data_IF_873396736800
#
_entry.id   IF_873396736800
#
_cell.length_a   1.000
_cell.length_b   1.000
_cell.length_c   1.000
_cell.angle_alpha   90.00
_cell.angle_beta   90.00
_cell.angle_gamma   90.00
#
_symmetry.space_group_name_H-M   'P 1'
#
loop_
_entity.id
_entity.type
_entity.pdbx_description
1 polymer ?
#
# COMPACT_ATOMS: atom_id res chain seq x y z
N UNK A 1 9.85 -2.28 -16.90
CA UNK A 1 9.57 -3.08 -17.13
C UNK A 1 10.41 -3.73 -18.71
N UNK A 2 10.78 -4.59 -18.67
CA UNK A 2 11.79 -5.74 -19.75
C UNK A 2 11.63 -6.70 -19.78
N UNK A 3 11.25 -6.98 -21.23
CA UNK A 3 11.00 -8.76 -21.64
C UNK A 3 12.41 -8.79 -22.64
N UNK A 4 12.44 -9.99 -22.50
CA UNK A 4 13.46 -10.51 -23.99
C UNK A 4 12.54 -11.64 -24.65
N UNK A 5 12.97 -11.66 -25.66
CA UNK A 5 12.52 -12.66 -26.85
C UNK A 5 13.39 -13.17 -27.41
N UNK A 6 13.68 -14.68 -26.90
CA UNK A 6 14.35 -15.56 -28.20
C UNK A 6 13.05 -16.08 -28.89
N UNK A 7 13.72 -15.75 -30.19
CA UNK A 7 13.03 -16.09 -31.45
C UNK A 7 13.66 -15.70 -32.75
N UNK A 8 12.99 -16.86 -33.84
CA UNK A 8 13.88 -16.12 -35.08
C UNK A 8 12.84 -14.73 -35.80
N UNK A 9 13.94 -13.76 -36.01
CA UNK A 9 13.88 -12.62 -36.71
C UNK A 9 12.57 -12.07 -37.67
N UNK A 10 12.48 -13.63 -38.68
CA UNK A 10 11.67 -13.24 -39.62
C UNK A 10 10.31 -13.90 -39.40
N UNK A 11 10.18 -14.95 -38.09
CA UNK A 11 9.08 -15.61 -37.83
C UNK A 11 7.43 -14.80 -37.73
N UNK A 12 6.58 -16.08 -37.94
CA UNK A 12 5.08 -15.09 -37.44
C UNK A 12 5.15 -15.09 -35.62
N UNK A 13 6.05 -15.99 -35.11
CA UNK A 13 6.12 -15.56 -33.34
C UNK A 13 6.37 -14.05 -33.02
N UNK A 14 7.35 -13.71 -33.59
CA UNK A 14 8.14 -12.40 -33.48
C UNK A 14 6.63 -11.21 -33.54
N UNK A 15 6.04 -11.44 -34.57
CA UNK A 15 5.28 -10.11 -35.17
C UNK A 15 3.90 -10.62 -33.99
N UNK A 16 3.60 -11.72 -33.64
CA UNK A 16 2.48 -11.77 -33.47
C UNK A 16 2.65 -11.70 -31.55
N UNK A 17 3.60 -11.59 -31.10
CA UNK A 17 4.38 -11.39 -29.66
C UNK A 17 4.26 -9.39 -29.90
N UNK A 18 4.94 -8.96 -30.62
CA UNK A 18 5.07 -7.86 -30.82
C UNK A 18 3.90 -6.97 -31.17
N UNK A 19 2.79 -7.73 -31.94
CA UNK A 19 1.26 -7.24 -32.18
C UNK A 19 0.28 -6.80 -30.41
N UNK A 20 0.43 -8.01 -30.12
CA UNK A 20 0.06 -8.44 -28.33
C UNK A 20 0.20 -7.13 -27.09
N UNK A 21 1.69 -7.15 -27.60
CA UNK A 21 2.22 -6.47 -26.14
C UNK A 21 2.17 -4.62 -26.56
N UNK A 22 2.34 -4.78 -28.20
CA UNK A 22 2.55 -3.16 -28.54
C UNK A 22 0.40 -2.91 -28.47
N UNK A 23 -0.53 -3.42 -28.91
CA UNK A 23 -1.84 -2.99 -28.41
C UNK A 23 -1.89 -2.91 -26.99
N UNK A 24 -1.73 -3.56 -26.50
CA UNK A 24 -2.15 -4.03 -24.53
C UNK A 24 -0.71 -2.86 -24.02
N UNK A 25 0.10 -2.65 -24.37
CA UNK A 25 0.54 -1.86 -23.89
C UNK A 25 2.18 -1.35 -24.94
N UNK A 26 2.02 -0.36 -24.48
CA UNK A 26 3.23 0.59 -25.77
C UNK A 26 4.68 0.72 -24.83
N UNK A 27 4.21 1.22 -23.86
CA UNK A 27 5.55 1.83 -22.91
C UNK A 27 6.66 -0.03 -22.32
N UNK A 28 6.41 -0.78 -23.08
CA UNK A 28 7.12 -1.96 -22.53
C UNK A 28 8.67 -2.11 -23.57
N UNK A 29 9.68 -2.30 -22.42
CA UNK A 29 11.23 -2.45 -23.23
C UNK A 29 11.13 -4.04 -23.59
N UNK A 30 11.47 -3.66 -24.83
CA UNK A 30 11.32 -5.34 -25.64
C UNK A 30 12.75 -5.31 -26.43
N UNK A 31 13.30 -6.68 -25.61
CA UNK A 31 14.94 -6.90 -26.23
C UNK A 31 14.66 -8.05 -27.06
N UNK A 32 14.61 -8.17 -28.39
CA UNK A 32 14.88 -9.36 -29.20
C UNK A 32 16.50 -9.99 -29.24
N UNK A 33 16.60 -11.03 -28.87
CA UNK A 33 17.74 -11.89 -29.32
C UNK A 33 17.23 -12.98 -30.96
N UNK A 34 17.51 -12.74 -31.45
CA UNK A 34 17.72 -13.32 -32.85
C UNK A 34 18.17 -14.57 -32.95
N UNK A 35 17.41 -15.99 -32.91
CA UNK A 35 17.88 -17.13 -33.04
C UNK A 35 17.36 -17.81 -34.33
N UNK A 36 18.35 -19.20 -34.92
CA UNK A 36 17.72 -20.10 -36.13
C UNK A 36 16.95 -21.11 -34.58
N UNK A 37 15.30 -21.50 -34.96
CA UNK A 37 14.63 -22.04 -34.06
C UNK A 37 14.43 -23.27 -34.97
N UNK A 38 14.77 -23.40 -35.97
CA UNK A 38 14.81 -24.79 -36.43
C UNK A 38 16.71 -24.79 -37.42
N UNK A 39 16.52 -26.21 -37.40
CA UNK A 39 17.53 -26.48 -38.93
C UNK A 39 18.94 -26.77 -38.15
N UNK A 40 20.00 -26.93 -38.77
CA UNK A 40 21.61 -27.33 -37.79
C UNK A 40 21.90 -25.64 -37.36
N UNK A 41 22.30 -25.91 -35.71
CA UNK A 41 22.96 -25.27 -35.04
C UNK A 41 21.91 -24.41 -34.72
N UNK A 42 20.62 -24.18 -34.69
CA UNK A 42 19.57 -23.82 -34.00
C UNK A 42 19.25 -23.99 -32.67
N UNK A 43 19.68 -25.12 -31.44
CA UNK A 43 19.91 -25.44 -30.61
C UNK A 43 20.91 -24.77 -30.01
N UNK A 44 22.26 -24.88 -30.33
CA UNK A 44 23.28 -24.22 -30.11
C UNK A 44 23.05 -22.76 -29.77
N UNK A 45 22.97 -21.77 -30.91
CA UNK A 45 22.23 -20.44 -30.87
C UNK A 45 21.38 -20.22 -29.86
N UNK A 46 19.96 -20.62 -29.53
CA UNK A 46 19.07 -20.70 -28.34
C UNK A 46 19.03 -20.81 -26.87
N UNK A 47 20.72 -21.73 -27.05
CA UNK A 47 21.09 -21.87 -25.19
C UNK A 47 22.27 -20.81 -25.23
N UNK A 48 22.47 -20.38 -26.43
CA UNK A 48 23.49 -19.00 -26.07
C UNK A 48 23.24 -17.85 -25.90
N UNK A 49 21.95 -17.63 -27.08
CA UNK A 49 21.37 -16.41 -26.74
C UNK A 49 20.52 -16.43 -25.06
N UNK A 50 20.00 -17.48 -24.38
CA UNK A 50 19.76 -17.72 -23.20
C UNK A 50 20.52 -17.13 -22.12
N UNK A 51 22.00 -17.71 -22.61
CA UNK A 51 22.83 -17.14 -21.54
C UNK A 51 23.55 -16.02 -21.52
N UNK A 52 23.53 -15.58 -22.68
CA UNK A 52 24.00 -13.77 -22.99
C UNK A 52 23.16 -13.31 -22.61
N UNK A 53 22.20 -13.44 -22.36
CA UNK A 53 20.80 -12.30 -21.77
C UNK A 53 20.84 -12.46 -20.63
N UNK A 54 21.05 -13.62 -19.63
CA UNK A 54 21.08 -14.04 -18.52
C UNK A 54 22.65 -13.07 -18.18
N UNK A 55 23.47 -12.79 -18.33
CA UNK A 55 24.78 -12.61 -18.13
C UNK A 55 24.98 -10.83 -18.71
N UNK A 56 24.46 -10.65 -19.82
CA UNK A 56 24.45 -9.12 -20.01
C UNK A 56 23.25 -7.76 -19.62
N UNK A 57 22.15 -8.75 -19.08
CA UNK A 57 20.83 -7.95 -18.94
C UNK A 57 20.40 -8.27 -17.42
N UNK A 58 20.87 -7.74 -16.49
CA UNK A 58 20.22 -8.81 -15.21
C UNK A 58 18.88 -7.81 -14.83
N UNK A 59 18.15 -7.01 -15.76
CA UNK A 59 16.85 -6.25 -15.27
C UNK A 59 15.96 -6.73 -16.45
N UNK A 60 16.55 -7.77 -16.92
CA UNK A 60 14.99 -8.11 -17.61
C UNK A 60 13.70 -8.98 -16.48
N UNK A 61 12.75 -8.81 -16.29
CA UNK A 61 11.35 -9.44 -16.17
C UNK A 61 11.59 -10.54 -16.07
N UNK A 62 11.34 -11.02 -17.56
CA UNK A 62 10.70 -12.20 -17.91
C UNK A 62 11.67 -12.61 -19.30
N UNK A 63 11.80 -13.91 -19.53
CA UNK A 63 12.41 -13.96 -20.98
C UNK A 63 10.85 -15.31 -21.84
N UNK A 64 10.64 -14.37 -22.40
CA UNK A 64 9.91 -15.47 -23.71
C UNK A 64 11.09 -16.06 -24.84
N UNK A 65 10.59 -17.25 -24.32
CA UNK A 65 11.59 -18.93 -25.75
C UNK A 65 10.53 -19.44 -26.58
N UNK A 66 10.74 -19.10 -27.79
CA UNK A 66 9.81 -20.13 -28.52
C UNK A 66 9.54 -19.86 -30.53
N UNK A 67 9.13 -20.11 -30.77
CA UNK A 67 8.83 -20.26 -32.05
C UNK A 67 7.16 -20.01 -32.50
N UNK A 68 6.69 -19.63 -34.01
CA UNK A 68 5.69 -19.66 -34.33
C UNK A 68 5.34 -20.38 -35.65
N UNK A 69 4.53 -21.41 -35.49
CA UNK A 69 3.63 -21.91 -36.39
C UNK A 69 4.74 -23.23 -36.91
N UNK A 70 4.97 -24.02 -38.04
CA UNK A 70 5.48 -25.12 -38.82
C UNK A 70 5.61 -26.43 -38.28
N UNK A 71 6.52 -27.38 -38.61
CA UNK A 71 6.28 -28.87 -38.71
C UNK A 71 6.72 -28.89 -37.44
N UNK A 72 6.66 -30.52 -36.77
CA UNK A 72 6.82 -31.11 -35.69
C UNK A 72 8.24 -31.38 -35.19
N UNK A 73 9.14 -31.14 -36.91
CA UNK A 73 10.48 -31.53 -36.89
C UNK A 73 10.88 -30.03 -36.57
N UNK A 74 10.08 -29.02 -36.67
CA UNK A 74 10.57 -27.92 -36.55
C UNK A 74 10.82 -27.62 -34.73
N UNK A 75 9.99 -28.60 -34.07
CA UNK A 75 10.12 -28.75 -32.82
C UNK A 75 11.48 -28.64 -32.16
N UNK A 76 12.02 -29.55 -32.83
CA UNK A 76 12.81 -30.83 -32.09
C UNK A 76 14.23 -29.84 -31.61
N UNK A 77 14.98 -29.02 -32.03
CA UNK A 77 15.45 -27.84 -31.47
C UNK A 77 15.36 -27.54 -29.75
N UNK A 78 14.36 -27.38 -29.47
CA UNK A 78 13.53 -27.47 -28.33
C UNK A 78 13.34 -28.76 -27.34
N UNK A 79 13.92 -29.44 -27.60
CA UNK A 79 13.68 -30.89 -27.13
C UNK A 79 15.12 -31.61 -27.27
N UNK A 80 16.30 -30.57 -27.55
CA UNK A 80 17.87 -30.90 -27.09
C UNK A 80 18.25 -30.48 -25.58
N UNK A 81 19.13 -31.63 -24.96
CA UNK A 81 19.38 -31.51 -23.35
C UNK A 81 19.81 -30.16 -23.43
N UNK A 82 20.96 -29.59 -24.36
CA UNK A 82 21.57 -28.08 -24.03
C UNK A 82 20.35 -26.94 -24.14
N UNK A 83 19.29 -26.95 -24.54
CA UNK A 83 18.33 -26.04 -24.39
C UNK A 83 17.57 -25.81 -23.43
N UNK A 84 17.29 -27.45 -22.81
CA UNK A 84 16.51 -27.71 -21.44
C UNK A 84 17.69 -27.09 -20.41
N UNK A 85 19.08 -27.40 -20.40
CA UNK A 85 20.07 -27.06 -19.40
C UNK A 85 20.00 -25.44 -19.30
N UNK A 86 19.58 -24.64 -20.25
CA UNK A 86 20.22 -23.32 -20.51
C UNK A 86 18.47 -22.93 -19.62
N UNK A 87 17.75 -23.36 -20.09
CA UNK A 87 16.32 -22.63 -19.46
C UNK A 87 16.14 -23.35 -17.94
N UNK A 88 17.00 -24.15 -17.82
CA UNK A 88 16.43 -24.70 -16.31
C UNK A 88 17.78 -23.87 -15.33
N UNK A 89 19.05 -23.36 -16.17
CA UNK A 89 19.62 -22.17 -15.13
C UNK A 89 19.65 -20.97 -15.31
N UNK A 90 18.46 -20.79 -16.28
CA UNK A 90 18.45 -19.43 -16.06
C UNK A 90 17.99 -18.70 -15.03
N UNK A 91 18.49 -17.40 -14.54
CA UNK A 91 18.01 -16.28 -13.46
C UNK A 91 17.31 -15.20 -13.82
N UNK A 92 16.71 -15.64 -15.03
CA UNK A 92 15.43 -14.83 -15.57
C UNK A 92 14.63 -15.65 -15.89
N UNK A 93 13.42 -15.13 -15.32
CA UNK A 93 11.80 -16.41 -15.55
C UNK A 93 11.60 -16.57 -16.78
N UNK A 94 11.16 -17.63 -17.77
CA UNK A 94 11.29 -17.93 -18.77
C UNK A 94 9.71 -18.74 -18.75
N UNK A 95 9.22 -18.42 -20.37
CA UNK A 95 8.26 -18.85 -20.25
C UNK A 95 8.16 -19.10 -22.15
N UNK A 96 7.84 -20.82 -21.85
CA UNK A 96 8.25 -21.23 -23.26
C UNK A 96 6.55 -20.94 -23.72
N UNK A 97 6.73 -21.03 -25.07
CA UNK A 97 5.79 -20.80 -26.07
C UNK A 97 6.03 -21.61 -27.49
N UNK A 98 6.61 -22.45 -27.57
CA UNK A 98 7.09 -23.49 -28.63
C UNK A 98 6.10 -24.32 -29.10
N UNK A 99 5.17 -25.17 -28.36
CA UNK A 99 4.19 -26.09 -29.15
C UNK A 99 2.82 -24.94 -29.14
N UNK A 100 2.01 -26.18 -30.08
CA UNK A 100 0.29 -26.05 -30.07
C UNK A 100 0.11 -26.94 -28.64
N UNK A 101 -1.37 -26.89 -28.27
CA UNK A 101 -1.59 -26.99 -27.22
C UNK A 101 -1.49 -28.91 -26.49
N UNK A 102 -1.04 -29.03 -27.77
CA UNK A 102 -1.33 -30.88 -27.61
C UNK A 102 0.79 -31.43 -27.86
N UNK A 103 0.95 -30.33 -28.79
CA UNK A 103 2.96 -30.73 -28.67
C UNK A 103 3.32 -30.35 -27.01
N UNK A 104 4.32 -30.79 -27.06
CA UNK A 104 5.33 -30.69 -25.94
C UNK A 104 6.66 -31.03 -26.15
N UNK A 105 7.60 -30.07 -25.63
CA UNK A 105 9.24 -30.69 -25.55
C UNK A 105 9.30 -30.27 -24.13
N UNK A 106 10.91 -31.08 -24.30
CA UNK A 106 11.58 -30.96 -22.56
C UNK A 106 11.85 -29.54 -21.92
N UNK A 107 11.74 -28.78 -22.88
CA UNK A 107 11.84 -26.45 -22.74
C UNK A 107 10.82 -26.55 -22.25
N UNK A 108 9.56 -26.88 -22.57
CA UNK A 108 8.07 -26.93 -22.28
C UNK A 108 8.06 -27.08 -20.44
N UNK A 109 9.19 -28.01 -20.24
CA UNK A 109 9.08 -29.10 -18.71
C UNK A 109 9.77 -28.17 -17.81
N UNK A 110 10.93 -27.38 -18.53
CA UNK A 110 12.08 -27.18 -17.48
C UNK A 110 11.62 -25.20 -17.27
N UNK A 111 10.89 -25.05 -18.41
CA UNK A 111 10.41 -23.61 -17.92
C UNK A 111 9.77 -23.17 -16.69
N UNK A 112 9.33 -22.03 -16.45
CA UNK A 112 8.78 -21.85 -15.36
C UNK A 112 7.72 -21.58 -15.52
N UNK A 113 7.36 -21.23 -16.97
CA UNK A 113 5.79 -21.01 -17.34
C UNK A 113 5.68 -21.92 -18.32
N UNK A 114 4.67 -22.89 -19.14
CA UNK A 114 4.31 -23.14 -20.73
C UNK A 114 3.07 -21.92 -21.19
N UNK A 115 3.44 -21.86 -22.63
CA UNK A 115 2.09 -20.83 -23.08
C UNK A 115 2.00 -21.78 -24.17
N UNK A 116 0.63 -22.27 -24.86
CA UNK A 116 -0.02 -23.13 -26.03
C UNK A 116 0.94 -21.73 -26.98
N UNK A 117 1.65 -21.15 -27.14
CA UNK A 117 1.02 -20.07 -28.46
C UNK A 117 2.19 -18.95 -27.51
N UNK A 118 2.90 -18.39 -28.89
CA UNK A 118 3.62 -17.15 -28.47
C UNK A 118 2.57 -15.63 -28.38
N UNK A 119 1.23 -15.64 -28.69
CA UNK A 119 0.20 -14.62 -28.54
C UNK A 119 0.17 -15.31 -27.26
N UNK A 120 -0.19 -16.35 -26.68
CA UNK A 120 -0.43 -16.59 -25.27
C UNK A 120 0.20 -16.17 -24.59
N UNK A 121 1.60 -16.21 -24.76
CA UNK A 121 2.78 -16.14 -23.66
C UNK A 121 3.03 -14.33 -23.46
N UNK A 122 2.61 -13.75 -24.71
CA UNK A 122 2.07 -12.40 -24.31
C UNK A 122 1.38 -11.96 -23.88
N UNK A 123 0.10 -12.71 -24.01
CA UNK A 123 -1.27 -12.39 -23.28
C UNK A 123 -1.27 -12.34 -21.61
N UNK A 124 -0.27 -13.61 -21.09
CA UNK A 124 -0.06 -14.02 -20.02
C UNK A 124 0.63 -12.80 -19.44
N UNK A 125 2.14 -12.54 -19.69
CA UNK A 125 2.67 -11.28 -19.48
C UNK A 125 1.91 -9.70 -19.22
N UNK A 126 0.77 -9.58 -20.45
CA UNK A 126 0.08 -8.43 -20.23
C UNK A 126 -1.05 -8.41 -19.49
N UNK A 127 -1.33 -9.43 -19.10
CA UNK A 127 -2.80 -9.91 -17.72
C UNK A 127 -1.85 -9.41 -16.45
N UNK A 128 -0.77 -10.08 -16.12
CA UNK A 128 0.12 -9.99 -14.96
C UNK A 128 0.37 -8.47 -14.67
N UNK A 129 0.27 -7.49 -15.60
CA UNK A 129 0.71 -6.26 -15.67
C UNK A 129 -0.64 -5.39 -15.17
N UNK A 130 -1.82 -5.87 -15.94
CA UNK A 130 -3.07 -5.60 -15.77
C UNK A 130 -3.57 -5.03 -14.24
N UNK A 131 -3.54 -7.11 -13.89
CA UNK A 131 -3.83 -7.13 -12.45
C UNK A 131 -3.49 -6.54 -11.67
N UNK A 132 -1.88 -6.36 -11.43
CA UNK A 132 -0.99 -5.73 -11.12
C UNK A 132 -0.99 -3.69 -10.80
N UNK A 133 -1.84 -3.40 -11.64
CA UNK A 133 -2.12 -2.22 -11.86
C UNK A 133 -3.30 -1.66 -11.18
N UNK A 134 -4.76 -2.81 -11.86
CA UNK A 134 -5.76 -2.68 -10.86
C UNK A 134 -5.49 -2.91 -9.21
N UNK A 135 -4.64 -3.89 -8.95
CA UNK A 135 -4.41 -3.69 -7.38
C UNK A 135 -4.10 -2.83 -6.91
N UNK A 136 -2.94 -1.86 -7.76
CA UNK A 136 -2.51 -0.57 -7.43
C UNK A 136 -3.43 0.36 -6.98
N UNK A 137 -4.45 0.89 -7.69
CA UNK A 137 -5.06 1.88 -8.18
C UNK A 137 -6.27 1.29 -6.54
N UNK A 138 -6.71 -0.13 -6.50
CA UNK A 138 -7.55 -0.61 -5.70
C UNK A 138 -6.80 -0.32 -4.18
N UNK A 139 -5.46 0.06 -3.78
CA UNK A 139 -4.69 0.18 -2.87
C UNK A 139 -4.65 1.69 -2.62
N UNK A 140 -4.85 2.31 -3.27
CA UNK A 140 -4.81 3.78 -3.57
C UNK A 140 -6.02 4.53 -3.02
N UNK A 141 -6.72 3.70 -3.69
CA UNK A 141 -8.37 3.96 -3.41
C UNK A 141 -9.14 3.87 -1.71
N UNK A 142 -8.34 2.66 -1.07
CA UNK A 142 -8.24 2.09 0.05
C UNK A 142 -7.35 3.15 1.02
N UNK A 143 -6.48 3.45 0.68
CA UNK A 143 -5.57 4.53 1.21
C UNK A 143 -6.12 5.69 1.55
N UNK A 144 -6.66 6.24 0.62
CA UNK A 144 -7.32 7.50 0.61
C UNK A 144 -8.88 7.70 1.07
N UNK A 145 -9.80 6.78 1.21
CA UNK A 145 -10.61 6.39 1.79
C UNK A 145 -10.01 6.53 3.86
N UNK A 146 -9.60 5.76 3.76
CA UNK A 146 -8.82 5.44 5.38
C UNK A 146 -8.30 7.31 5.99
N UNK A 147 -7.17 7.49 5.24
CA UNK A 147 -6.76 9.09 5.02
C UNK A 147 -8.37 9.99 5.09
N UNK A 148 -9.08 10.03 4.46
CA UNK A 148 -10.53 10.94 4.96
C UNK A 148 -11.28 10.85 6.03
N UNK A 149 -11.30 9.50 6.58
CA UNK A 149 -12.28 8.90 7.87
C UNK A 149 -11.12 8.97 9.02
N UNK A 150 -9.86 9.31 8.61
CA UNK A 150 -8.50 9.52 9.80
C UNK A 150 -9.00 10.99 9.85
N UNK A 151 -9.18 11.72 8.84
CA UNK A 151 -8.60 13.33 9.23
C UNK A 151 -10.14 14.24 9.73
N UNK A 152 -11.54 13.09 9.53
CA UNK A 152 -12.83 13.46 9.76
C UNK A 152 -12.47 13.08 11.76
N UNK A 153 -12.47 12.03 11.86
CA UNK A 153 -12.23 11.87 13.00
C UNK A 153 -11.50 12.65 13.94
N UNK A 154 -10.53 13.21 13.22
CA UNK A 154 -9.27 14.11 14.09
C UNK A 154 -10.02 15.66 14.19
N UNK A 155 -10.86 15.65 13.13
CA UNK A 155 -11.90 17.39 12.99
C UNK A 155 -12.69 17.09 13.94
N UNK A 156 -13.61 15.96 14.05
CA UNK A 156 -14.76 16.13 14.54
C UNK A 156 -13.54 16.14 16.58
N UNK A 157 -12.78 15.24 16.86
CA UNK A 157 -12.39 15.77 17.83
C UNK A 157 -11.97 17.25 18.48
N UNK A 158 -11.13 17.40 17.47
CA UNK A 158 -10.36 19.15 17.58
C UNK A 158 -11.92 19.77 17.77
N UNK A 159 -12.91 19.38 17.12
CA UNK A 159 -13.93 20.50 17.16
C UNK A 159 -14.72 20.04 18.86
N UNK A 160 -15.11 18.70 19.18
CA UNK A 160 -15.08 18.75 20.27
C UNK A 160 -14.35 19.65 21.63
N UNK A 161 -13.12 19.38 21.51
CA UNK A 161 -12.11 19.48 22.27
C UNK A 161 -12.55 21.48 21.97
N UNK A 162 -12.34 22.00 21.14
CA UNK A 162 -12.59 23.68 20.33
C UNK A 162 -14.25 24.38 21.65
N UNK A 163 -14.77 22.99 21.30
CA UNK A 163 -16.11 23.84 21.87
C UNK A 163 -16.31 23.14 23.38
N UNK A 164 -15.57 22.68 23.88
CA UNK A 164 -15.45 22.23 25.17
C UNK A 164 -15.76 23.85 26.54
N UNK A 165 -16.68 23.73 27.68
CA UNK A 165 -16.70 24.73 28.35
C UNK A 165 -15.64 25.66 28.87
N UNK A 166 -14.38 24.44 28.84
CA UNK A 166 -13.24 24.55 29.62
C UNK A 166 -12.17 25.54 28.64
N UNK A 167 -12.55 25.76 27.36
CA UNK A 167 -11.88 26.63 26.42
C UNK A 167 -12.54 28.23 26.16
N UNK A 168 -14.43 27.68 25.87
CA UNK A 168 -14.79 28.73 25.40
C UNK A 168 -15.40 29.61 26.88
N UNK A 169 -15.70 29.46 28.08
CA UNK A 169 -16.01 30.36 29.04
C UNK A 169 -15.02 30.07 29.94
N UNK A 170 -14.17 29.68 30.64
CA UNK A 170 -13.38 29.92 31.41
C UNK A 170 -13.71 30.36 32.90
N UNK A 171 -14.16 31.38 32.58
CA UNK A 171 -14.86 31.98 33.72
C UNK A 171 -16.47 31.56 34.43
N UNK A 172 -17.19 31.06 33.74
CA UNK A 172 -17.86 30.09 34.09
C UNK A 172 -17.71 28.74 34.77
N UNK A 173 -16.33 28.45 34.81
CA UNK A 173 -16.01 27.29 35.97
C UNK A 173 -15.78 27.81 37.39
N UNK A 174 -15.60 29.33 37.28
CA UNK A 174 -15.06 30.29 38.49
C UNK A 174 -16.85 31.18 39.40
N UNK A 175 -17.62 30.90 38.70
CA UNK A 175 -18.86 31.34 39.20
C UNK A 175 -19.84 30.75 40.18
N UNK A 176 -19.27 29.29 40.14
CA UNK A 176 -19.78 28.76 41.60
C UNK A 176 -19.21 29.05 42.71
N UNK A 177 -17.66 28.84 42.51
CA UNK A 177 -16.44 29.82 43.58
C UNK A 177 -16.94 30.64 44.18
N UNK A 178 -16.73 31.38 43.24
CA UNK A 178 -16.87 32.87 43.38
C UNK A 178 -19.02 33.16 44.33
N UNK A 179 -19.85 32.31 43.84
CA UNK A 179 -20.52 32.50 44.64
C UNK A 179 -20.65 31.85 46.05
N UNK A 180 -19.76 31.00 46.01
CA UNK A 180 -19.76 30.33 47.45
C UNK A 180 -18.88 31.21 48.09
N UNK A 181 -17.72 32.31 48.00
CA UNK A 181 -17.19 32.54 48.68
C UNK A 181 -17.93 33.82 49.38
N UNK A 182 -19.01 34.44 48.15
CA UNK A 182 -20.27 35.69 48.35
C UNK A 182 -21.11 35.11 49.71
N UNK A 183 -21.64 34.24 49.53
CA UNK A 183 -22.33 33.18 50.34
C UNK A 183 -21.95 33.15 51.59
N UNK A 184 -20.13 32.60 52.31
CA UNK A 184 -19.54 32.72 52.81
C UNK A 184 -18.94 33.58 53.63
N UNK A 185 -18.82 34.58 52.70
CA UNK A 185 -18.75 36.14 53.33
C UNK A 185 -19.84 37.04 54.07
N UNK A 186 -21.28 36.73 53.47
CA UNK A 186 -22.22 37.20 53.94
C UNK A 186 -22.33 36.39 55.08
N UNK A 187 -22.39 35.39 55.43
CA UNK A 187 -22.90 34.50 56.90
C UNK A 187 -21.76 34.61 57.64
N UNK A 188 -20.24 35.27 57.33
CA UNK A 188 -19.69 35.51 57.84
C UNK A 188 -19.73 36.70 58.81
N UNK A 189 -19.86 38.13 58.05
CA UNK A 189 -20.86 39.40 58.22
C UNK A 189 -21.92 39.08 59.63
N UNK A 190 -22.56 38.07 58.74
CA UNK A 190 -23.90 38.43 59.86
C UNK A 190 -23.43 37.80 61.24
N UNK A 191 -23.03 36.37 61.01
CA UNK A 191 -22.66 35.93 62.44
C UNK A 191 -21.69 36.59 63.47
N UNK A 192 -20.88 37.89 62.73
CA UNK A 192 -19.87 38.58 63.47
C UNK A 192 -20.50 39.56 63.99
N UNK A 193 -21.35 40.22 63.52
CA UNK A 193 -22.85 41.51 64.14
C UNK A 193 -23.54 40.52 65.27
N UNK A 194 -24.21 39.77 64.79
CA UNK A 194 -25.00 39.01 65.61
C UNK A 194 -24.20 38.37 67.07
N UNK A 195 -22.87 38.27 66.98
CA UNK A 195 -21.75 38.57 68.17
C UNK A 195 -21.59 39.55 68.36
N UNK A 196 -21.38 40.24 68.40
CA UNK A 196 -21.07 41.64 68.94
C UNK A 196 -22.08 42.90 69.29
N UNK A 197 -23.50 42.23 68.68
CA UNK A 197 -24.84 42.72 69.43
C UNK A 197 -24.95 42.26 70.77
N UNK A 198 -24.78 40.51 70.81
CA UNK A 198 -24.86 39.91 72.19
C UNK A 198 -23.68 40.55 73.14
N UNK A 199 -22.41 40.28 73.07
CA UNK A 199 -21.66 40.83 73.84
C UNK A 199 -21.67 42.69 74.04
N UNK A 200 -22.46 43.65 73.22
CA UNK A 200 -22.82 44.47 73.62
C UNK A 200 -24.11 44.99 75.21
N UNK A 201 -24.95 43.60 74.58
CA UNK A 201 -26.20 43.14 75.38
C UNK A 201 -25.46 42.99 76.80
N UNK A 202 -24.65 41.95 76.69
CA UNK A 202 -24.13 41.32 77.88
C UNK A 202 -23.47 42.33 79.32
N UNK A 203 -22.95 43.24 77.79
CA UNK A 203 -21.77 44.10 78.82
C UNK A 203 -22.89 45.58 79.46
N UNK A 204 -24.03 45.59 78.70
CA UNK A 204 -25.21 46.34 79.40
C UNK A 204 -25.60 46.21 80.43
N UNK A 205 -25.57 44.77 80.37
CA UNK A 205 -26.80 44.02 81.36
C UNK A 205 -25.48 43.62 82.91
N UNK A 206 -24.40 43.90 82.58
CA UNK A 206 -23.06 43.50 83.89
C UNK A 206 -22.82 45.26 84.33
N UNK A 207 -23.61 46.12 82.97
CA UNK A 207 -22.90 47.64 83.64
C UNK A 207 -24.16 48.20 84.81
N UNK A 208 -25.15 48.09 83.97
CA UNK A 208 -26.39 47.60 85.25
C UNK A 208 -26.33 47.71 85.99
N UNK A 209 -26.07 45.90 86.56
CA UNK A 209 -26.16 45.16 87.10
C UNK A 209 -25.14 45.80 89.01
N UNK A 210 -24.00 46.02 87.96
CA UNK A 210 -22.74 46.95 88.47
C UNK A 210 -23.26 48.54 89.32
N UNK A 211 -24.18 49.27 88.65
CA UNK A 211 -24.65 50.49 88.89
C UNK A 211 -25.51 49.95 89.89
N UNK A 212 -26.77 48.89 90.11
CA UNK A 212 -27.47 48.61 91.47
C UNK A 212 -26.74 48.14 92.46
N UNK A 213 -25.38 47.58 92.28
CA UNK A 213 -24.48 47.26 92.85
C UNK A 213 -23.42 47.89 93.83
N UNK A 214 -23.38 49.37 93.28
CA UNK A 214 -22.63 50.42 93.57
C UNK A 214 -23.27 51.13 94.79
N UNK A 215 -22.31 51.17 95.53
CA UNK A 215 -22.71 52.26 97.13
C UNK A 215 -22.82 53.74 96.81
N UNK A 216 -22.91 54.27 95.36
CA UNK A 216 -22.97 55.87 95.73
C UNK A 216 -24.03 56.28 95.03
#
# INVERSE_FOLDING_TARGET
QKIAVVTSPTGAAIRDILSILKRRYANMHIIIAPVKVQGAGSKEEIAEAIKDLNAGFPDIDVMLVGRGGGSMEDLWAFNEEIVARAIAGSKIPVISCVGHETDFTIADFVADLRAATPSAAAELVVKSKVELAANIAGLEKRLLQSLRIYYENLQGKFRRLASSRMLTNPLALLERPVRRLDDAVEGMIHASGERLRRAGEKLNLQSEKLKALSPL
#
